data_IF_005596902438
#
_entry.id   IF_005596902438
#
_cell.length_a   1.000
_cell.length_b   1.000
_cell.length_c   1.000
_cell.angle_alpha   90.00
_cell.angle_beta   90.00
_cell.angle_gamma   90.00
#
_symmetry.space_group_name_H-M   'P 1'
#
loop_
_entity.id
_entity.type
_entity.pdbx_description
1 polymer ?
#
# COMPACT_ATOMS: atom_id res chain seq x y z
N UNK A 1 9.02 -1.50 -22.75
CA UNK A 1 9.53 -0.32 -21.70
C UNK A 1 8.00 -0.44 -21.16
N UNK A 2 8.04 -1.07 -20.00
CA UNK A 2 7.57 -0.99 -18.94
C UNK A 2 7.15 0.64 -17.76
N UNK A 3 6.18 1.42 -18.23
CA UNK A 3 6.03 2.62 -17.29
C UNK A 3 6.14 2.11 -15.70
N UNK A 4 6.81 2.45 -14.84
CA UNK A 4 6.80 2.40 -13.57
C UNK A 4 5.03 3.29 -12.74
N UNK A 5 4.65 2.30 -12.25
CA UNK A 5 3.49 2.47 -12.00
C UNK A 5 3.44 3.33 -10.70
N UNK A 6 4.68 3.17 -9.90
CA UNK A 6 5.39 3.27 -8.81
C UNK A 6 6.48 4.09 -8.62
N UNK A 7 6.38 5.89 -8.28
CA UNK A 7 7.90 5.61 -7.21
C UNK A 7 8.41 5.54 -5.98
N UNK A 8 9.68 5.51 -5.92
CA UNK A 8 10.36 5.24 -4.52
C UNK A 8 11.42 6.53 -4.16
N UNK A 9 11.46 7.18 -2.96
CA UNK A 9 12.14 7.99 -2.67
C UNK A 9 13.80 7.23 -2.61
N UNK A 10 14.65 7.37 -2.37
CA UNK A 10 15.69 6.99 -2.07
C UNK A 10 16.38 7.83 -0.82
N UNK A 11 16.11 9.02 -0.62
CA UNK A 11 16.13 10.09 -0.01
C UNK A 11 14.95 10.30 1.21
N UNK A 12 14.07 9.31 1.47
CA UNK A 12 12.63 9.15 1.93
C UNK A 12 13.77 9.09 3.67
N UNK A 13 13.49 9.36 4.69
CA UNK A 13 13.46 8.86 5.63
C UNK A 13 12.87 7.25 6.11
N UNK A 14 12.48 6.72 5.05
CA UNK A 14 11.41 5.51 5.20
C UNK A 14 11.73 4.20 4.74
N UNK A 15 11.90 3.05 5.50
CA UNK A 15 12.22 2.23 4.80
C UNK A 15 11.87 1.57 3.25
N UNK A 16 12.20 1.02 2.47
CA UNK A 16 11.88 0.90 1.43
C UNK A 16 10.74 0.12 1.37
N UNK A 17 10.86 -0.97 2.43
CA UNK A 17 9.33 -1.97 2.45
C UNK A 17 7.90 -0.47 3.03
N UNK A 18 8.47 0.35 3.92
CA UNK A 18 6.96 1.33 3.94
C UNK A 18 6.85 2.37 2.94
N UNK A 19 7.88 2.79 1.82
CA UNK A 19 7.70 3.54 0.93
C UNK A 19 7.05 2.09 -0.17
N UNK A 20 7.28 1.41 -0.45
CA UNK A 20 6.51 0.04 -1.29
C UNK A 20 4.92 0.46 -0.78
N UNK A 21 4.94 0.16 0.70
CA UNK A 21 3.78 -0.30 1.12
C UNK A 21 2.49 1.43 1.51
N UNK A 22 3.37 2.31 1.48
CA UNK A 22 2.36 3.96 1.34
C UNK A 22 1.98 3.92 0.18
N UNK A 23 2.75 3.28 -1.01
CA UNK A 23 2.45 3.75 -2.45
C UNK A 23 1.51 2.93 -3.14
N UNK A 24 1.15 1.41 -2.88
CA UNK A 24 0.95 0.20 -2.79
C UNK A 24 -1.16 0.89 -2.63
N UNK A 25 -1.22 1.44 -1.62
CA UNK A 25 -2.28 1.56 -0.49
C UNK A 25 -2.66 3.36 -1.19
N UNK A 26 -1.66 4.10 -1.85
CA UNK A 26 -1.91 5.23 -2.58
C UNK A 26 -2.37 5.08 -4.15
N UNK A 27 -1.99 3.97 -4.24
CA UNK A 27 -2.44 3.52 -5.78
C UNK A 27 -3.80 2.68 -5.77
N UNK A 28 -4.40 2.05 -4.54
CA UNK A 28 -5.93 1.39 -4.58
C UNK A 28 -6.61 2.75 -4.34
N UNK A 29 -6.22 3.88 -3.85
CA UNK A 29 -6.83 4.88 -3.38
C UNK A 29 -7.33 5.55 -4.77
N UNK A 30 -6.40 5.48 -5.22
CA UNK A 30 -6.33 6.28 -6.53
C UNK A 30 -7.32 5.55 -7.88
N UNK A 31 -8.17 4.38 -7.05
CA UNK A 31 -8.47 3.32 -8.10
C UNK A 31 -7.35 2.81 -9.07
N UNK A 32 -5.93 2.81 -8.88
CA UNK A 32 -5.07 1.79 -10.07
C UNK A 32 -6.11 0.49 -10.25
N UNK A 33 -6.41 0.37 -8.71
CA UNK A 33 -6.95 -1.73 -8.80
C UNK A 33 -8.28 -1.13 -8.18
N UNK A 34 -8.83 -1.74 -9.43
CA UNK A 34 -10.58 -1.40 -9.23
C UNK A 34 -10.64 -2.92 -8.02
N UNK A 35 -11.76 -2.73 -7.62
CA UNK A 35 -12.43 -4.13 -6.83
C UNK A 35 -12.35 -5.49 -7.48
N UNK A 36 -11.92 -6.17 -7.64
CA UNK A 36 -11.65 -7.40 -8.24
C UNK A 36 -10.53 -7.77 -9.40
N UNK A 37 -9.84 -6.64 -9.44
CA UNK A 37 -8.49 -6.84 -10.32
C UNK A 37 -7.61 -7.37 -9.42
N UNK A 38 -7.07 -8.19 -10.21
CA UNK A 38 -5.40 -8.34 -9.41
C UNK A 38 -4.34 -7.90 -8.78
N UNK A 39 -3.71 -7.81 -8.21
CA UNK A 39 -2.96 -6.81 -7.87
C UNK A 39 -1.35 -7.81 -8.67
N UNK A 40 -0.43 -6.71 -9.23
CA UNK A 40 1.08 -7.17 -9.49
C UNK A 40 1.51 -8.23 -8.77
N UNK A 41 2.02 -9.14 -9.61
CA UNK A 41 2.84 -10.13 -8.52
C UNK A 41 4.11 -9.94 -7.56
N UNK A 42 4.76 -10.38 -6.79
CA UNK A 42 5.52 -9.99 -6.07
C UNK A 42 6.58 -9.89 -6.61
N UNK A 43 7.08 -10.56 -7.50
CA UNK A 43 7.84 -10.71 -9.07
C UNK A 43 7.93 -9.32 -9.56
N UNK A 44 6.66 -9.48 -10.17
CA UNK A 44 6.63 -8.22 -11.24
C UNK A 44 6.23 -7.06 -10.82
N UNK A 45 5.90 -6.50 -9.45
CA UNK A 45 6.24 -5.44 -8.82
C UNK A 45 7.94 -5.10 -8.59
N UNK A 46 8.61 -5.81 -8.07
CA UNK A 46 9.63 -5.70 -7.86
C UNK A 46 10.52 -5.38 -9.19
N UNK A 47 10.38 -6.25 -10.33
CA UNK A 47 11.18 -5.54 -11.65
C UNK A 47 10.19 -4.66 -11.64
N UNK A 48 9.14 -3.81 -11.72
CA UNK A 48 9.09 -2.46 -11.88
C UNK A 48 9.77 -1.65 -11.23
N UNK A 49 10.22 -1.69 -9.93
CA UNK A 49 10.29 -0.57 -9.14
C UNK A 49 11.83 -1.03 -9.07
N UNK A 50 12.78 -2.18 -9.42
CA UNK A 50 13.50 -1.96 -9.24
C UNK A 50 14.57 -2.91 -8.11
N UNK A 51 13.62 -3.16 -6.89
CA UNK A 51 13.57 -3.42 -5.58
C UNK A 51 13.37 -5.01 -5.51
N UNK A 52 14.30 -5.53 -3.96
CA UNK A 52 14.25 -6.88 -4.11
C UNK A 52 13.43 -7.61 -3.39
N UNK A 53 13.15 -8.50 -4.27
CA UNK A 53 11.33 -9.44 -4.31
C UNK A 53 11.14 -9.45 -2.73
N UNK A 54 11.98 -9.73 -1.83
CA UNK A 54 11.42 -10.21 -0.57
C UNK A 54 10.72 -8.46 0.06
N UNK A 55 11.82 -7.49 -0.60
CA UNK A 55 10.79 -6.16 0.33
C UNK A 55 9.33 -5.84 -0.08
N UNK A 56 9.24 -6.18 -1.23
CA UNK A 56 8.23 -6.35 -1.76
C UNK A 56 6.96 -7.80 -1.48
N UNK A 57 7.30 -8.50 -1.07
CA UNK A 57 6.38 -9.50 -0.41
C UNK A 57 6.36 -9.34 1.43
N UNK A 58 7.31 -8.75 1.69
CA UNK A 58 7.21 -8.05 2.88
C UNK A 58 6.31 -6.97 3.38
N UNK A 59 5.96 -5.53 2.16
CA UNK A 59 4.92 -4.91 2.21
C UNK A 59 3.84 -5.54 1.90
N UNK A 60 3.60 -6.27 1.11
CA UNK A 60 2.52 -7.38 0.90
C UNK A 60 1.61 -8.28 2.14
N UNK A 61 2.39 -9.15 3.19
CA UNK A 61 2.30 -9.53 4.13
C UNK A 61 1.72 -8.15 5.11
N UNK A 62 2.66 -7.16 5.28
CA UNK A 62 2.01 -6.49 6.25
C UNK A 62 0.33 -5.63 5.99
N UNK A 63 0.08 -5.76 4.30
CA UNK A 63 -1.00 -4.89 3.70
C UNK A 63 -2.13 -6.10 4.43
N UNK A 64 -1.75 -6.96 3.92
CA UNK A 64 -2.51 -8.02 4.08
C UNK A 64 -3.22 -8.42 5.49
N UNK A 65 -1.86 -8.36 6.79
CA UNK A 65 -2.10 -8.55 8.07
C UNK A 65 -3.27 -7.27 8.40
N UNK A 66 -2.62 -5.71 7.76
CA UNK A 66 -3.82 -4.69 8.38
C UNK A 66 -4.87 -4.74 7.91
N UNK A 67 -5.48 -5.54 6.73
CA UNK A 67 -6.79 -5.78 6.33
C UNK A 67 -6.99 -4.54 4.91
N UNK A 68 -5.48 -4.36 3.86
CA UNK A 68 -5.70 -3.21 3.08
C UNK A 68 -5.83 -4.48 1.65
N UNK A 69 -5.59 -5.61 1.88
CA UNK A 69 -5.73 -7.00 0.84
C UNK A 69 -5.77 -7.66 1.36
N UNK A 70 -6.53 -8.71 0.26
CA UNK A 70 -7.11 -9.97 0.64
C UNK A 70 -6.20 -10.97 -0.32
N UNK A 71 -5.61 -12.41 0.31
CA UNK A 71 -4.92 -13.04 -0.34
C UNK A 71 -6.43 -14.20 -0.86
N UNK A 72 -6.30 -14.03 -1.61
CA UNK A 72 -7.24 -15.40 -2.57
C UNK A 72 -6.47 -16.70 -3.06
N UNK A 73 -6.85 -18.02 -2.39
CA UNK A 73 -5.85 -19.33 -2.99
C UNK A 73 -5.79 -19.05 -3.92
N UNK A 74 -4.60 -19.67 -5.00
CA UNK A 74 -4.25 -19.58 -6.02
C UNK A 74 -4.65 -18.45 -7.13
N UNK A 75 -5.62 -17.41 -6.57
CA UNK A 75 -6.23 -16.30 -7.59
C UNK A 75 -4.80 -15.52 -7.10
N UNK A 76 -4.48 -15.01 -6.26
CA UNK A 76 -3.37 -13.93 -5.82
C UNK A 76 -3.69 -12.92 -4.71
N UNK A 77 -3.17 -11.77 -5.30
CA UNK A 77 -3.72 -10.68 -3.83
C UNK A 77 -4.78 -9.71 -4.37
N UNK A 78 -5.75 -9.84 -3.75
CA UNK A 78 -6.69 -8.87 -4.24
C UNK A 78 -7.04 -7.32 -2.99
N UNK A 79 -7.73 -6.50 -3.84
CA UNK A 79 -7.99 -5.11 -2.85
C UNK A 79 -8.96 -5.62 -2.18
N UNK A 80 -9.14 -5.24 -1.19
CA UNK A 80 -10.05 -5.96 0.26
C UNK A 80 -11.51 -4.90 0.12
N UNK A 81 -12.38 -5.74 0.24
CA UNK A 81 -13.80 -4.37 -0.08
C UNK A 81 -14.39 -3.46 0.65
N UNK A 82 -14.30 -3.81 2.10
CA UNK A 82 -14.14 -2.84 3.56
C UNK A 82 -13.08 -1.95 3.28
N UNK A 83 -11.76 -1.93 2.89
CA UNK A 83 -10.96 -0.97 2.65
C UNK A 83 -11.69 -0.09 1.62
N UNK A 84 -12.16 -0.63 0.68
CA UNK A 84 -13.17 0.26 -0.53
C UNK A 84 -14.22 0.82 -0.08
N UNK A 85 -14.94 0.53 1.32
CA UNK A 85 -15.92 0.71 1.67
C UNK A 85 -15.55 2.01 2.09
N UNK A 86 -14.69 2.29 3.17
CA UNK A 86 -14.22 3.59 3.78
C UNK A 86 -13.68 4.56 2.37
N UNK A 87 -12.85 3.83 1.79
CA UNK A 87 -13.02 5.10 0.14
C UNK A 87 -14.57 5.90 -0.18
N UNK A 88 -15.51 4.93 -0.32
CA UNK A 88 -16.87 5.54 -0.66
C UNK A 88 -16.96 6.31 0.62
N UNK A 89 -16.44 6.59 2.25
CA UNK A 89 -17.26 7.08 3.24
C UNK A 89 -16.41 8.84 2.72
N UNK A 90 -15.11 8.32 2.25
CA UNK A 90 -14.20 9.79 2.32
C UNK A 90 -14.35 10.10 1.20
N UNK A 91 -14.69 9.62 -0.14
CA UNK A 91 -14.91 10.43 -1.09
C UNK A 91 -16.48 11.58 -1.36
N UNK A 92 -17.50 10.94 -0.22
CA UNK A 92 -18.17 11.48 -0.19
C UNK A 92 -18.37 12.85 1.08
N UNK A 93 -17.04 13.20 1.41
CA UNK A 93 -16.41 14.27 1.80
C UNK A 93 -15.64 15.38 1.58
N UNK A 94 -15.10 14.91 0.46
CA UNK A 94 -13.79 15.40 -0.27
C UNK A 94 -14.87 16.78 -0.84
N UNK A 95 -16.05 16.97 -1.07
CA UNK A 95 -16.44 18.04 -1.05
C UNK A 95 -15.78 19.25 -0.35
N UNK A 96 -16.14 19.23 1.02
CA UNK A 96 -15.43 19.85 1.82
C UNK A 96 -14.33 19.99 2.46
N UNK A 97 -13.43 21.22 2.78
CA UNK A 97 -12.03 20.58 3.36
C UNK A 97 -12.36 20.50 4.67
N UNK A 98 -11.53 19.48 5.12
CA UNK A 98 -11.45 18.76 6.31
C UNK A 98 -11.24 19.42 7.67
N UNK A 99 -12.26 18.62 8.47
CA UNK A 99 -11.11 17.56 9.14
C UNK A 99 -11.74 15.59 9.44
N UNK A 100 -10.88 14.84 8.76
CA UNK A 100 -11.44 13.50 8.97
C UNK A 100 -11.59 13.02 10.24
N UNK A 101 -12.47 12.42 10.63
CA UNK A 101 -12.53 10.49 11.26
C UNK A 101 -13.83 10.33 11.00
N UNK A 102 -13.70 9.39 10.12
CA UNK A 102 -14.40 7.89 9.70
C UNK A 102 -13.99 6.98 9.22
N UNK A 103 -12.87 6.44 9.29
CA UNK A 103 -11.70 5.87 8.39
C UNK A 103 -10.71 5.23 9.53
N UNK A 104 -10.83 4.11 10.09
CA UNK A 104 -10.21 3.32 11.12
C UNK A 104 -8.64 3.61 10.93
N UNK A 105 -8.60 4.02 9.43
CA UNK A 105 -7.18 3.49 8.96
C UNK A 105 -6.04 5.21 9.19
N UNK A 106 -7.16 6.48 8.99
CA UNK A 106 -6.73 7.51 8.81
C UNK A 106 -5.52 8.08 10.47
N UNK A 107 -6.14 7.24 11.26
CA UNK A 107 -5.47 7.13 12.56
C UNK A 107 -4.41 6.18 12.77
N UNK A 108 -4.62 5.05 12.02
CA UNK A 108 -3.55 4.13 12.17
C UNK A 108 -2.17 4.37 11.66
N UNK A 109 -2.36 5.56 10.62
CA UNK A 109 -1.53 6.34 9.40
C UNK A 109 -0.47 6.94 10.58
N UNK A 110 -0.97 7.84 11.72
CA UNK A 110 -0.32 8.54 12.46
C UNK A 110 0.78 7.49 13.91
N UNK A 111 0.62 6.58 13.73
CA UNK A 111 1.50 5.38 14.40
C UNK A 111 2.73 4.16 14.05
N UNK A 112 3.89 4.64 13.51
CA UNK A 112 4.79 3.74 14.36
C UNK A 112 6.20 5.00 13.38
N UNK A 113 6.70 5.97 14.32
CA UNK A 113 8.14 5.60 15.17
C UNK A 113 8.43 4.28 15.46
N UNK A 114 9.73 3.82 14.65
CA UNK A 114 10.28 2.51 15.25
C UNK A 114 10.43 1.62 14.47
N UNK A 115 11.22 1.70 12.94
CA UNK A 115 12.12 0.96 12.46
C UNK A 115 13.31 0.98 12.61
N UNK A 116 14.07 0.14 13.98
CA UNK A 116 15.28 0.65 14.29
C UNK A 116 16.76 0.34 12.83
N UNK A 117 17.88 1.14 13.08
CA UNK A 117 18.68 0.94 11.90
C UNK A 117 19.52 -0.04 11.83
N UNK A 118 19.09 -0.95 10.96
CA UNK A 118 20.01 -2.11 10.83
C UNK A 118 21.43 -1.57 10.38
N UNK A 119 21.71 -1.67 11.87
CA UNK A 119 23.28 -1.20 11.71
C UNK A 119 24.19 -2.25 11.03
N UNK A 120 24.64 -1.62 9.70
CA UNK A 120 26.10 -3.03 9.24
C UNK A 120 27.22 -2.23 10.02
N UNK A 121 27.72 -3.23 10.51
CA UNK A 121 29.22 -3.83 10.32
C UNK A 121 29.71 -5.41 10.26
#
# INVERSE_FOLDING_TARGET
MSRPLLFLDPDSDLSLQEQVRRKLVEAAYAGAFPPGKRLPSSRGLATQLGVARITVTLAYQKLLDEGFFVSRERSGIYVDHDMLRGLTAVQSVAGRREPAPSSPWGARFKSSEGDEPVARR
#
